data_IF_725794089367
#
_entry.id   IF_725794089367
#
_cell.length_a   1.000
_cell.length_b   1.000
_cell.length_c   1.000
_cell.angle_alpha   90.00
_cell.angle_beta   90.00
_cell.angle_gamma   90.00
#
_symmetry.space_group_name_H-M   'P 1'
#
loop_
_entity.id
_entity.type
_entity.pdbx_description
1 polymer ?
2 non-polymer ?
3 non-polymer ?
4 non-polymer ?
5 non-polymer ?
6 water ?
#
# COMPACT_ATOMS: atom_id res chain seq x y z
N UNK A 1 -23.78 -2.20 -27.07
CA UNK A 1 -22.99 -2.17 -28.34
C UNK A 1 -21.51 -2.56 -28.10
N UNK A 2 -20.96 -2.16 -26.94
CA UNK A 2 -19.56 -2.43 -26.60
C UNK A 2 -19.35 -3.82 -25.99
N UNK A 3 -20.36 -4.35 -25.30
CA UNK A 3 -20.34 -5.68 -24.68
C UNK A 3 -21.14 -6.74 -25.44
N UNK A 4 -21.66 -6.38 -26.63
CA UNK A 4 -22.46 -7.30 -27.43
C UNK A 4 -21.60 -7.82 -28.57
N UNK A 5 -21.64 -9.12 -28.78
CA UNK A 5 -20.82 -9.76 -29.80
C UNK A 5 -21.52 -9.69 -31.16
N UNK A 6 -20.84 -9.07 -32.12
CA UNK A 6 -21.29 -9.03 -33.49
C UNK A 6 -20.70 -10.23 -34.27
N UNK A 7 -19.43 -10.54 -34.04
CA UNK A 7 -18.77 -11.71 -34.64
C UNK A 7 -17.64 -12.26 -33.76
N UNK A 8 -17.49 -13.57 -33.75
CA UNK A 8 -16.37 -14.23 -33.09
C UNK A 8 -15.79 -15.26 -34.02
N UNK A 9 -14.49 -15.27 -34.22
CA UNK A 9 -13.90 -16.30 -35.03
C UNK A 9 -12.50 -16.69 -34.57
N UNK A 10 -12.09 -17.89 -34.96
CA UNK A 10 -10.77 -18.39 -34.64
C UNK A 10 -9.83 -17.97 -35.78
N UNK A 11 -8.66 -17.39 -35.43
CA UNK A 11 -7.65 -16.90 -36.39
C UNK A 11 -6.27 -17.38 -36.03
N UNK A 12 -5.35 -17.20 -36.97
CA UNK A 12 -3.93 -17.46 -36.79
C UNK A 12 -3.70 -18.91 -36.43
N UNK A 13 -4.05 -19.79 -37.36
CA UNK A 13 -4.00 -21.21 -37.13
C UNK A 13 -4.87 -21.62 -35.95
N UNK A 14 -5.98 -20.91 -35.76
CA UNK A 14 -6.89 -21.12 -34.62
C UNK A 14 -6.29 -20.89 -33.21
N UNK A 15 -5.16 -20.19 -33.15
CA UNK A 15 -4.48 -19.93 -31.86
C UNK A 15 -4.98 -18.67 -31.16
N UNK A 16 -5.89 -17.97 -31.81
CA UNK A 16 -6.39 -16.67 -31.39
C UNK A 16 -7.91 -16.62 -31.66
N UNK A 17 -8.68 -16.07 -30.74
CA UNK A 17 -10.06 -15.74 -30.98
C UNK A 17 -10.15 -14.24 -31.12
N UNK A 18 -10.84 -13.79 -32.17
CA UNK A 18 -11.12 -12.39 -32.33
C UNK A 18 -12.62 -12.16 -32.14
N UNK A 19 -12.96 -11.17 -31.32
CA UNK A 19 -14.34 -10.72 -31.14
C UNK A 19 -14.42 -9.35 -31.82
N UNK A 20 -15.38 -9.21 -32.73
CA UNK A 20 -15.79 -7.89 -33.22
C UNK A 20 -17.03 -7.55 -32.42
N UNK A 21 -16.96 -6.48 -31.64
CA UNK A 21 -18.08 -6.01 -30.80
C UNK A 21 -19.01 -5.15 -31.63
N UNK A 22 -20.22 -4.91 -31.10
CA UNK A 22 -21.21 -4.13 -31.84
C UNK A 22 -20.88 -2.64 -32.00
N UNK A 23 -19.96 -2.12 -31.19
CA UNK A 23 -19.36 -0.79 -31.45
C UNK A 23 -18.24 -0.81 -32.51
N UNK A 24 -18.02 -1.94 -33.16
CA UNK A 24 -17.02 -2.04 -34.24
C UNK A 24 -15.57 -2.25 -33.73
N UNK A 25 -15.37 -2.16 -32.43
CA UNK A 25 -14.05 -2.51 -31.89
C UNK A 25 -13.79 -4.02 -31.89
N UNK A 26 -12.52 -4.40 -31.99
CA UNK A 26 -12.12 -5.81 -32.02
C UNK A 26 -11.27 -6.12 -30.81
N UNK A 27 -11.43 -7.31 -30.23
CA UNK A 27 -10.59 -7.78 -29.13
C UNK A 27 -10.02 -9.13 -29.55
N UNK A 28 -8.83 -9.44 -29.04
CA UNK A 28 -8.12 -10.66 -29.37
C UNK A 28 -7.81 -11.42 -28.06
N UNK A 29 -8.03 -12.72 -28.08
CA UNK A 29 -7.86 -13.59 -26.93
C UNK A 29 -7.06 -14.83 -27.34
N UNK A 30 -5.89 -15.03 -26.74
CA UNK A 30 -5.18 -16.26 -27.05
C UNK A 30 -5.96 -17.51 -26.66
N UNK A 31 -5.93 -18.49 -27.54
CA UNK A 31 -6.55 -19.78 -27.30
C UNK A 31 -6.11 -20.45 -26.02
N UNK A 32 -4.81 -20.42 -25.71
CA UNK A 32 -4.24 -21.02 -24.49
C UNK A 32 -4.74 -20.36 -23.22
N UNK A 33 -4.95 -19.05 -23.28
CA UNK A 33 -5.54 -18.32 -22.16
C UNK A 33 -7.04 -18.65 -22.00
N UNK A 34 -7.73 -18.86 -23.10
CA UNK A 34 -9.12 -19.27 -23.03
C UNK A 34 -9.22 -20.63 -22.38
N UNK A 35 -8.45 -21.58 -22.86
CA UNK A 35 -8.50 -22.92 -22.27
C UNK A 35 -8.11 -22.91 -20.80
N UNK A 36 -7.03 -22.19 -20.50
CA UNK A 36 -6.55 -22.00 -19.12
C UNK A 36 -7.65 -21.47 -18.21
N UNK A 37 -8.55 -20.67 -18.78
CA UNK A 37 -9.57 -20.01 -18.00
C UNK A 37 -10.99 -20.47 -18.27
N UNK A 38 -11.12 -21.70 -18.79
CA UNK A 38 -12.43 -22.37 -18.85
C UNK A 38 -13.13 -22.30 -17.49
N UNK A 39 -14.37 -21.79 -17.46
CA UNK A 39 -15.11 -21.71 -16.19
C UNK A 39 -15.93 -22.94 -15.77
N UNK A 40 -15.85 -24.05 -16.52
CA UNK A 40 -16.62 -25.23 -16.21
C UNK A 40 -16.19 -25.82 -14.87
N UNK A 41 -17.05 -26.69 -14.35
CA UNK A 41 -16.86 -27.23 -13.01
C UNK A 41 -15.68 -28.17 -12.93
N UNK A 42 -15.19 -28.69 -14.08
CA UNK A 42 -13.93 -29.45 -14.07
C UNK A 42 -12.70 -28.54 -13.88
N UNK A 43 -12.79 -27.36 -14.48
CA UNK A 43 -11.66 -26.48 -14.61
C UNK A 43 -11.60 -25.41 -13.54
N UNK A 44 -12.75 -25.15 -12.94
CA UNK A 44 -12.92 -24.00 -12.09
C UNK A 44 -13.80 -24.33 -10.90
N UNK A 45 -13.31 -24.05 -9.70
CA UNK A 45 -14.04 -24.34 -8.46
C UNK A 45 -14.81 -23.08 -8.06
N UNK A 46 -16.10 -23.08 -8.34
CA UNK A 46 -16.88 -21.87 -8.19
C UNK A 46 -16.99 -21.36 -6.74
N UNK A 47 -17.07 -22.25 -5.78
CA UNK A 47 -17.19 -21.82 -4.38
C UNK A 47 -15.93 -21.04 -3.90
N UNK A 48 -14.77 -21.34 -4.49
CA UNK A 48 -13.50 -20.68 -4.16
C UNK A 48 -13.16 -19.57 -5.14
N UNK A 49 -13.91 -19.49 -6.24
CA UNK A 49 -13.52 -18.65 -7.36
C UNK A 49 -12.05 -18.90 -7.72
N UNK A 50 -11.67 -20.17 -7.87
CA UNK A 50 -10.28 -20.54 -8.14
C UNK A 50 -10.13 -21.56 -9.27
N UNK A 51 -8.99 -21.54 -9.93
CA UNK A 51 -8.71 -22.51 -11.00
C UNK A 51 -8.32 -23.87 -10.43
N UNK A 52 -9.02 -24.92 -10.84
CA UNK A 52 -8.62 -26.31 -10.55
C UNK A 52 -7.68 -26.88 -11.61
N UNK A 53 -7.79 -26.36 -12.83
CA UNK A 53 -7.00 -26.82 -13.94
C UNK A 53 -5.53 -26.73 -13.62
N UNK A 54 -4.80 -27.78 -13.92
CA UNK A 54 -3.38 -27.83 -13.67
C UNK A 54 -2.62 -27.33 -14.91
N UNK A 55 -1.43 -26.79 -14.68
CA UNK A 55 -0.56 -26.38 -15.75
C UNK A 55 -0.28 -27.62 -16.57
N UNK A 56 -0.15 -28.75 -15.89
CA UNK A 56 0.09 -30.04 -16.54
C UNK A 56 -1.00 -30.46 -17.52
N UNK A 57 -2.23 -29.97 -17.37
CA UNK A 57 -3.31 -30.34 -18.32
C UNK A 57 -3.37 -29.37 -19.50
N UNK A 58 -2.57 -28.30 -19.48
CA UNK A 58 -2.73 -27.26 -20.45
C UNK A 58 -1.77 -27.50 -21.59
N UNK A 59 -2.31 -27.66 -22.80
CA UNK A 59 -1.52 -27.73 -24.00
C UNK A 59 -1.22 -26.32 -24.47
N UNK A 60 0.06 -25.90 -24.45
CA UNK A 60 0.40 -24.50 -24.74
C UNK A 60 0.32 -24.12 -26.23
N UNK A 61 0.28 -25.13 -27.08
CA UNK A 61 0.10 -24.97 -28.52
C UNK A 61 -1.34 -25.22 -28.97
N UNK A 62 -2.25 -25.31 -28.01
CA UNK A 62 -3.66 -25.54 -28.31
C UNK A 62 -4.23 -24.51 -29.25
N UNK A 63 -5.14 -24.98 -30.08
CA UNK A 63 -5.95 -24.14 -30.97
C UNK A 63 -7.42 -24.46 -30.75
N UNK A 64 -8.28 -23.55 -31.19
CA UNK A 64 -9.73 -23.73 -31.06
C UNK A 64 -10.18 -24.72 -32.13
N UNK A 65 -10.89 -25.76 -31.74
CA UNK A 65 -11.33 -26.72 -32.75
C UNK A 65 -12.59 -26.22 -33.45
N UNK A 66 -13.51 -25.68 -32.67
CA UNK A 66 -14.72 -25.12 -33.21
C UNK A 66 -15.23 -24.02 -32.31
N UNK A 67 -16.00 -23.12 -32.91
CA UNK A 67 -16.53 -21.97 -32.24
C UNK A 67 -17.88 -21.58 -32.82
N UNK A 68 -18.87 -21.39 -31.97
CA UNK A 68 -20.09 -20.67 -32.33
C UNK A 68 -20.33 -19.62 -31.27
N UNK A 69 -21.18 -18.65 -31.59
CA UNK A 69 -21.40 -17.53 -30.72
C UNK A 69 -22.84 -17.06 -30.85
N UNK A 70 -23.32 -16.39 -29.83
CA UNK A 70 -24.47 -15.55 -29.96
C UNK A 70 -24.02 -14.20 -29.43
N UNK A 71 -24.97 -13.29 -29.18
CA UNK A 71 -24.63 -11.92 -28.78
C UNK A 71 -23.98 -11.80 -27.40
N UNK A 72 -24.25 -12.78 -26.54
CA UNK A 72 -23.82 -12.72 -25.15
C UNK A 72 -22.76 -13.77 -24.76
N UNK A 73 -22.47 -14.72 -25.64
CA UNK A 73 -21.57 -15.82 -25.28
C UNK A 73 -20.88 -16.40 -26.49
N UNK A 74 -19.71 -16.96 -26.25
CA UNK A 74 -19.00 -17.81 -27.20
C UNK A 74 -19.04 -19.24 -26.67
N UNK A 75 -19.11 -20.20 -27.57
CA UNK A 75 -19.16 -21.61 -27.21
C UNK A 75 -18.05 -22.29 -28.01
N UNK A 76 -17.09 -22.91 -27.32
CA UNK A 76 -15.88 -23.41 -27.95
C UNK A 76 -15.68 -24.88 -27.70
N UNK A 77 -15.28 -25.60 -28.75
CA UNK A 77 -14.81 -26.96 -28.60
C UNK A 77 -13.31 -26.98 -28.80
N UNK A 78 -12.65 -27.78 -27.97
CA UNK A 78 -11.21 -27.97 -28.01
C UNK A 78 -10.84 -29.31 -28.70
N UNK A 79 -9.59 -29.44 -29.14
CA UNK A 79 -9.20 -30.63 -29.87
C UNK A 79 -9.40 -31.95 -29.15
N UNK A 80 -9.30 -31.98 -27.82
CA UNK A 80 -9.56 -33.22 -27.07
C UNK A 80 -11.03 -33.36 -26.68
N UNK A 81 -11.90 -32.60 -27.33
CA UNK A 81 -13.36 -32.55 -27.06
C UNK A 81 -13.78 -31.88 -25.77
N UNK A 82 -12.87 -31.32 -24.98
CA UNK A 82 -13.32 -30.50 -23.87
C UNK A 82 -14.17 -29.34 -24.41
N UNK A 83 -15.08 -28.81 -23.60
CA UNK A 83 -16.02 -27.81 -24.08
C UNK A 83 -16.06 -26.62 -23.13
N UNK A 84 -16.10 -25.41 -23.67
CA UNK A 84 -16.07 -24.21 -22.84
C UNK A 84 -17.06 -23.13 -23.32
N UNK A 85 -17.65 -22.43 -22.38
CA UNK A 85 -18.48 -21.25 -22.65
C UNK A 85 -17.93 -20.04 -21.95
N UNK A 86 -17.91 -18.91 -22.65
CA UNK A 86 -17.43 -17.65 -22.11
C UNK A 86 -18.46 -16.58 -22.35
N UNK A 87 -18.70 -15.77 -21.32
CA UNK A 87 -19.66 -14.67 -21.40
C UNK A 87 -19.03 -13.41 -21.99
N UNK A 88 -19.82 -12.68 -22.76
CA UNK A 88 -19.35 -11.50 -23.44
C UNK A 88 -18.76 -10.44 -22.48
N UNK A 89 -19.45 -10.13 -21.41
CA UNK A 89 -18.98 -9.09 -20.51
C UNK A 89 -17.73 -9.51 -19.78
N UNK A 90 -17.67 -10.77 -19.38
CA UNK A 90 -16.44 -11.37 -18.85
C UNK A 90 -15.27 -11.18 -19.81
N UNK A 91 -15.48 -11.49 -21.09
CA UNK A 91 -14.44 -11.27 -22.13
C UNK A 91 -14.02 -9.81 -22.33
N UNK A 92 -15.02 -8.93 -22.41
CA UNK A 92 -14.78 -7.49 -22.61
C UNK A 92 -13.90 -6.88 -21.51
N UNK A 93 -14.18 -7.22 -20.27
CA UNK A 93 -13.43 -6.75 -19.12
C UNK A 93 -11.93 -7.13 -19.24
N UNK A 94 -11.66 -8.34 -19.73
CA UNK A 94 -10.32 -8.91 -19.74
C UNK A 94 -9.60 -8.75 -21.08
N UNK A 95 -10.16 -7.91 -21.95
CA UNK A 95 -9.54 -7.50 -23.21
C UNK A 95 -8.08 -7.10 -22.99
N UNK A 96 -7.25 -7.60 -23.88
CA UNK A 96 -5.81 -7.47 -23.77
C UNK A 96 -5.25 -6.16 -24.32
N UNK A 97 -6.11 -5.28 -24.82
CA UNK A 97 -5.65 -3.96 -25.26
C UNK A 97 -5.14 -3.19 -24.05
N UNK A 98 -4.18 -2.33 -24.34
CA UNK A 98 -3.53 -1.57 -23.30
C UNK A 98 -4.55 -0.77 -22.52
N UNK A 99 -5.50 -0.16 -23.23
CA UNK A 99 -6.52 0.68 -22.54
C UNK A 99 -7.42 -0.13 -21.63
N UNK A 100 -7.83 -1.31 -22.08
CA UNK A 100 -8.66 -2.16 -21.25
C UNK A 100 -7.88 -2.69 -20.04
N UNK A 101 -6.65 -3.11 -20.25
CA UNK A 101 -5.80 -3.63 -19.15
C UNK A 101 -5.53 -2.53 -18.11
N UNK A 102 -5.24 -1.31 -18.57
CA UNK A 102 -4.93 -0.22 -17.64
C UNK A 102 -6.17 0.19 -16.85
N UNK A 103 -7.31 0.21 -17.52
CA UNK A 103 -8.53 0.55 -16.83
C UNK A 103 -8.82 -0.41 -15.66
N UNK A 104 -8.62 -1.69 -15.91
CA UNK A 104 -8.91 -2.69 -14.92
C UNK A 104 -7.92 -2.65 -13.75
N UNK A 105 -6.64 -2.41 -14.04
CA UNK A 105 -5.63 -2.25 -13.01
C UNK A 105 -5.95 -1.08 -12.09
N UNK A 106 -6.38 0.06 -12.66
CA UNK A 106 -6.82 1.18 -11.85
C UNK A 106 -7.93 0.79 -10.87
N UNK A 107 -8.88 0.00 -11.35
CA UNK A 107 -9.99 -0.45 -10.53
C UNK A 107 -9.55 -1.39 -9.44
N UNK A 108 -8.56 -2.23 -9.71
CA UNK A 108 -8.06 -3.15 -8.70
C UNK A 108 -7.20 -2.45 -7.63
N UNK A 109 -6.36 -1.51 -8.05
CA UNK A 109 -5.25 -1.02 -7.19
C UNK A 109 -5.31 0.45 -6.78
N UNK A 110 -6.29 1.19 -7.28
CA UNK A 110 -6.53 2.56 -6.84
C UNK A 110 -5.24 3.39 -6.86
N UNK A 111 -4.59 3.49 -8.03
CA UNK A 111 -3.32 4.17 -8.15
C UNK A 111 -3.35 5.71 -8.02
N UNK A 112 -4.51 6.36 -8.05
CA UNK A 112 -4.57 7.84 -7.98
C UNK A 112 -3.82 8.36 -6.74
N UNK A 113 -2.92 9.30 -6.97
CA UNK A 113 -2.05 9.83 -5.95
C UNK A 113 -2.08 11.36 -5.96
N UNK A 114 -2.29 11.99 -4.81
CA UNK A 114 -2.19 13.43 -4.73
C UNK A 114 -1.02 13.84 -3.87
N UNK A 115 0.02 14.36 -4.52
CA UNK A 115 1.25 14.82 -3.87
C UNK A 115 0.98 16.11 -3.15
N UNK A 116 1.63 16.32 -2.02
CA UNK A 116 1.43 17.56 -1.29
C UNK A 116 2.69 18.00 -0.56
N UNK A 117 2.72 19.30 -0.23
CA UNK A 117 3.70 19.90 0.68
C UNK A 117 3.01 20.61 1.83
N UNK A 118 3.54 21.76 2.22
CA UNK A 118 3.04 22.52 3.38
C UNK A 118 1.64 23.08 3.19
N UNK A 119 1.12 23.04 1.96
CA UNK A 119 -0.25 23.49 1.69
C UNK A 119 -1.33 22.46 2.02
N UNK A 120 -0.92 21.23 2.36
CA UNK A 120 -1.90 20.19 2.70
C UNK A 120 -3.06 20.69 3.57
N UNK A 121 -4.27 20.28 3.19
CA UNK A 121 -5.44 20.39 4.05
C UNK A 121 -5.65 19.00 4.60
N UNK A 122 -5.40 18.83 5.89
CA UNK A 122 -5.40 17.50 6.50
C UNK A 122 -6.79 16.86 6.40
N UNK A 123 -6.94 15.79 5.58
CA UNK A 123 -8.25 15.21 5.46
C UNK A 123 -8.72 14.73 6.83
N UNK A 124 -9.98 15.01 7.15
CA UNK A 124 -10.49 14.84 8.48
C UNK A 124 -11.93 14.30 8.43
N UNK A 125 -12.15 13.21 9.13
CA UNK A 125 -13.45 12.58 9.28
C UNK A 125 -13.72 12.33 10.75
N UNK A 126 -14.98 12.00 11.04
CA UNK A 126 -15.39 11.62 12.36
C UNK A 126 -15.17 10.12 12.61
N UNK A 127 -14.55 9.84 13.76
CA UNK A 127 -14.22 8.48 14.19
C UNK A 127 -15.41 7.55 14.17
N UNK A 128 -16.44 7.92 14.92
CA UNK A 128 -17.60 7.03 15.06
C UNK A 128 -18.32 6.85 13.74
N UNK A 129 -18.39 7.90 12.92
CA UNK A 129 -19.00 7.80 11.61
C UNK A 129 -18.33 6.72 10.76
N UNK A 130 -17.02 6.65 10.86
CA UNK A 130 -16.22 5.73 10.08
C UNK A 130 -16.48 4.31 10.56
N UNK A 131 -16.66 4.15 11.88
CA UNK A 131 -17.02 2.85 12.42
C UNK A 131 -18.44 2.43 12.05
N UNK A 132 -19.36 3.39 11.97
CA UNK A 132 -20.77 3.07 11.73
C UNK A 132 -21.15 3.00 10.25
N UNK A 133 -20.59 3.86 9.40
CA UNK A 133 -21.08 4.00 8.03
C UNK A 133 -20.07 3.60 6.98
N UNK A 134 -20.51 2.81 6.02
CA UNK A 134 -19.66 2.38 4.92
C UNK A 134 -19.23 3.51 4.03
N UNK A 135 -20.11 4.50 3.84
CA UNK A 135 -19.80 5.67 3.03
C UNK A 135 -18.60 6.42 3.64
N UNK A 136 -18.54 6.49 4.97
CA UNK A 136 -17.46 7.20 5.65
C UNK A 136 -16.15 6.37 5.69
N UNK A 137 -16.26 5.08 5.96
CA UNK A 137 -15.10 4.20 5.97
C UNK A 137 -14.49 4.14 4.57
N UNK A 138 -15.33 4.14 3.55
CA UNK A 138 -14.87 4.17 2.18
C UNK A 138 -14.10 5.47 1.86
N UNK A 139 -14.66 6.60 2.26
CA UNK A 139 -13.95 7.88 2.14
C UNK A 139 -12.61 7.83 2.90
N UNK A 140 -12.62 7.22 4.07
CA UNK A 140 -11.42 7.13 4.91
C UNK A 140 -10.30 6.37 4.18
N UNK A 141 -10.59 5.14 3.78
CA UNK A 141 -9.58 4.31 3.12
C UNK A 141 -9.15 4.83 1.76
N UNK A 142 -10.09 5.32 0.95
CA UNK A 142 -9.72 5.86 -0.35
C UNK A 142 -8.88 7.12 -0.23
N UNK A 143 -9.14 7.92 0.80
CA UNK A 143 -8.33 9.10 1.00
C UNK A 143 -6.94 8.74 1.56
N UNK A 144 -6.89 7.77 2.45
CA UNK A 144 -5.63 7.21 2.96
C UNK A 144 -4.74 6.77 1.79
N UNK A 145 -5.34 6.12 0.80
CA UNK A 145 -4.58 5.59 -0.32
C UNK A 145 -4.08 6.71 -1.20
N UNK A 146 -4.97 7.65 -1.48
CA UNK A 146 -4.71 8.71 -2.42
C UNK A 146 -3.77 9.80 -1.86
N UNK A 147 -4.04 10.25 -0.64
CA UNK A 147 -3.32 11.37 -0.04
C UNK A 147 -2.21 10.90 0.92
N UNK A 148 -2.38 9.75 1.55
CA UNK A 148 -1.38 9.19 2.45
C UNK A 148 -1.70 9.40 3.93
N UNK A 149 -2.70 10.21 4.23
CA UNK A 149 -3.06 10.48 5.61
C UNK A 149 -4.51 10.94 5.75
N UNK A 150 -5.15 10.46 6.83
CA UNK A 150 -6.45 10.91 7.25
C UNK A 150 -6.47 11.04 8.77
N UNK A 151 -6.96 12.19 9.25
CA UNK A 151 -7.17 12.39 10.65
C UNK A 151 -8.61 12.03 10.99
N UNK A 152 -8.77 11.27 12.05
CA UNK A 152 -10.09 11.00 12.57
C UNK A 152 -10.23 11.71 13.90
N UNK A 153 -11.32 12.45 14.05
CA UNK A 153 -11.59 13.19 15.27
C UNK A 153 -12.78 12.58 16.00
N UNK A 154 -12.87 12.90 17.28
CA UNK A 154 -13.96 12.41 18.10
C UNK A 154 -13.88 10.99 18.61
N UNK A 155 -12.68 10.42 18.70
CA UNK A 155 -12.52 9.17 19.45
C UNK A 155 -12.53 9.49 20.95
N UNK A 156 -12.60 8.47 21.78
CA UNK A 156 -12.45 8.67 23.22
C UNK A 156 -11.00 9.01 23.56
N UNK A 157 -10.77 9.33 24.81
CA UNK A 157 -9.42 9.57 25.33
C UNK A 157 -8.95 8.37 26.12
N UNK A 158 -9.29 7.18 25.66
CA UNK A 158 -8.91 5.96 26.36
C UNK A 158 -8.37 4.93 25.37
N UNK A 159 -7.55 3.98 25.86
CA UNK A 159 -7.05 2.89 25.03
C UNK A 159 -8.17 2.08 24.40
N UNK A 160 -7.87 1.39 23.31
CA UNK A 160 -8.85 0.57 22.62
C UNK A 160 -9.41 1.15 21.33
N UNK A 161 -9.11 2.40 21.02
CA UNK A 161 -9.67 3.00 19.80
C UNK A 161 -8.99 2.50 18.52
N UNK A 162 -7.69 2.33 18.55
CA UNK A 162 -7.02 1.85 17.34
C UNK A 162 -7.45 0.44 16.99
N UNK A 163 -7.74 -0.38 18.01
CA UNK A 163 -8.26 -1.73 17.82
C UNK A 163 -9.63 -1.75 17.15
N UNK A 164 -10.48 -0.77 17.47
CA UNK A 164 -11.78 -0.67 16.77
C UNK A 164 -11.57 -0.42 15.27
N UNK A 165 -10.63 0.47 14.96
CA UNK A 165 -10.30 0.73 13.56
C UNK A 165 -9.65 -0.50 12.92
N UNK A 166 -8.87 -1.23 13.69
CA UNK A 166 -8.18 -2.45 13.19
C UNK A 166 -9.22 -3.45 12.73
N UNK A 167 -10.21 -3.63 13.59
CA UNK A 167 -11.35 -4.48 13.32
C UNK A 167 -12.15 -3.96 12.10
N UNK A 168 -12.34 -2.65 11.99
CA UNK A 168 -13.09 -2.11 10.85
C UNK A 168 -12.35 -2.46 9.54
N UNK A 169 -11.03 -2.44 9.58
CA UNK A 169 -10.24 -2.81 8.42
C UNK A 169 -10.31 -4.33 8.27
N UNK A 170 -10.04 -5.04 9.34
CA UNK A 170 -10.02 -6.50 9.31
C UNK A 170 -9.23 -7.03 10.48
N UNK A 171 -7.93 -6.80 10.44
CA UNK A 171 -7.09 -7.06 11.58
C UNK A 171 -5.78 -6.26 11.46
N UNK A 172 -5.19 -6.03 12.62
CA UNK A 172 -3.94 -5.28 12.78
C UNK A 172 -2.72 -6.18 12.54
N UNK A 173 -1.57 -5.56 12.32
CA UNK A 173 -0.33 -6.24 11.99
C UNK A 173 0.50 -6.34 13.26
N UNK A 174 0.62 -7.56 13.80
CA UNK A 174 1.38 -7.84 15.04
C UNK A 174 2.89 -7.71 14.82
N UNK A 175 3.56 -6.97 15.69
CA UNK A 175 5.02 -6.85 15.69
C UNK A 175 5.57 -7.13 17.09
N UNK A 176 6.88 -7.14 17.19
CA UNK A 176 7.57 -7.30 18.44
C UNK A 176 7.20 -6.25 19.48
N UNK A 177 6.61 -5.12 19.07
CA UNK A 177 6.13 -4.12 20.05
C UNK A 177 4.69 -4.34 20.50
N UNK A 178 4.06 -5.39 19.97
CA UNK A 178 2.73 -5.83 20.44
C UNK A 178 1.66 -5.64 19.40
N UNK A 179 0.43 -6.00 19.73
CA UNK A 179 -0.71 -5.74 18.86
C UNK A 179 -1.03 -4.26 18.73
N UNK A 180 -0.99 -3.57 19.87
CA UNK A 180 -0.93 -2.13 19.95
C UNK A 180 0.15 -1.80 20.95
N UNK A 181 0.54 -0.53 21.02
CA UNK A 181 1.69 -0.11 21.85
C UNK A 181 1.50 1.31 22.33
N UNK A 182 2.15 1.63 23.43
CA UNK A 182 1.93 2.88 24.11
C UNK A 182 3.12 3.80 23.92
N UNK A 183 2.90 4.92 23.22
CA UNK A 183 3.97 5.90 23.03
C UNK A 183 3.94 6.85 24.21
N UNK A 184 4.89 6.65 25.11
CA UNK A 184 5.05 7.50 26.28
C UNK A 184 6.45 7.37 26.80
N UNK A 185 6.87 8.29 27.66
CA UNK A 185 8.21 8.27 28.25
C UNK A 185 8.32 7.08 29.19
N UNK A 186 9.34 6.24 29.01
CA UNK A 186 9.51 5.02 29.80
C UNK A 186 10.93 4.87 30.34
N UNK A 187 11.04 4.45 31.60
CA UNK A 187 12.33 4.11 32.22
C UNK A 187 12.98 2.97 31.44
N UNK A 188 14.29 3.06 31.21
CA UNK A 188 14.99 2.09 30.38
C UNK A 188 14.27 1.88 29.05
N UNK A 189 13.93 2.96 28.36
CA UNK A 189 13.20 2.89 27.09
C UNK A 189 13.87 1.88 26.15
N UNK A 190 13.09 0.95 25.57
CA UNK A 190 13.63 0.05 24.54
C UNK A 190 13.58 0.65 23.12
N UNK A 191 13.21 1.93 23.04
CA UNK A 191 13.02 2.59 21.74
C UNK A 191 13.02 4.08 21.97
N UNK A 192 13.66 4.84 21.08
CA UNK A 192 13.74 6.30 21.23
C UNK A 192 12.33 6.92 21.29
N UNK A 193 11.37 6.27 20.63
CA UNK A 193 10.00 6.76 20.63
C UNK A 193 9.43 6.85 22.04
N UNK A 194 9.93 6.00 22.92
CA UNK A 194 9.40 5.93 24.29
C UNK A 194 10.28 6.75 25.24
N UNK A 195 10.65 7.95 24.77
CA UNK A 195 11.30 9.00 25.55
C UNK A 195 10.60 10.32 25.22
N UNK A 196 11.09 11.43 25.80
CA UNK A 196 10.58 12.76 25.50
C UNK A 196 11.31 13.52 24.36
N UNK A 197 12.28 12.85 23.75
CA UNK A 197 13.12 13.45 22.76
C UNK A 197 12.38 13.66 21.46
N UNK A 198 13.03 14.41 20.58
CA UNK A 198 12.51 14.71 19.27
C UNK A 198 12.71 13.50 18.37
N UNK A 199 11.73 13.22 17.50
CA UNK A 199 11.88 12.25 16.46
C UNK A 199 11.91 13.04 15.18
N UNK A 200 13.04 12.96 14.48
CA UNK A 200 13.20 13.50 13.15
C UNK A 200 12.35 12.67 12.20
N UNK A 201 12.20 13.14 10.96
CA UNK A 201 11.42 12.43 9.96
C UNK A 201 11.94 11.01 9.81
N UNK A 202 11.02 10.07 9.86
CA UNK A 202 11.36 8.67 9.69
C UNK A 202 10.14 7.94 9.26
N UNK A 203 10.35 6.77 8.68
CA UNK A 203 9.32 5.74 8.56
C UNK A 203 9.48 4.79 9.71
N UNK A 204 8.40 4.09 10.07
CA UNK A 204 8.45 3.09 11.14
C UNK A 204 8.89 1.71 10.64
N UNK A 205 9.74 1.06 11.44
CA UNK A 205 10.16 -0.30 11.27
C UNK A 205 10.91 -0.66 9.97
N UNK A 206 11.87 0.17 9.53
CA UNK A 206 12.69 -0.34 8.46
C UNK A 206 13.58 -1.53 8.88
N UNK A 207 13.70 -1.79 10.19
CA UNK A 207 14.35 -3.02 10.68
C UNK A 207 13.65 -4.29 10.21
N UNK A 208 12.41 -4.17 9.72
CA UNK A 208 11.70 -5.34 9.13
C UNK A 208 11.83 -5.33 7.62
N UNK A 209 11.95 -6.51 7.00
CA UNK A 209 12.02 -6.54 5.55
C UNK A 209 10.66 -6.13 4.94
N UNK A 210 9.58 -6.30 5.68
CA UNK A 210 8.25 -5.83 5.23
C UNK A 210 7.69 -4.82 6.22
N UNK A 211 8.11 -3.56 6.12
CA UNK A 211 7.59 -2.60 7.10
C UNK A 211 6.05 -2.43 7.04
N UNK A 212 5.43 -2.13 8.19
CA UNK A 212 4.02 -1.75 8.22
C UNK A 212 3.64 -0.81 7.07
N UNK A 213 2.56 -1.15 6.36
CA UNK A 213 2.04 -0.26 5.35
C UNK A 213 1.31 0.94 5.90
N UNK A 214 0.51 0.75 6.93
CA UNK A 214 -0.33 1.79 7.50
C UNK A 214 -0.11 1.84 8.98
N UNK A 215 -0.01 3.05 9.50
CA UNK A 215 0.22 3.24 10.91
C UNK A 215 -0.96 4.01 11.48
N UNK A 216 -1.37 3.66 12.68
CA UNK A 216 -2.47 4.34 13.37
C UNK A 216 -1.94 4.94 14.68
N UNK A 217 -2.22 6.21 14.94
CA UNK A 217 -1.81 6.85 16.20
C UNK A 217 -2.96 7.63 16.82
N UNK A 218 -3.26 7.25 18.05
CA UNK A 218 -4.41 7.78 18.77
C UNK A 218 -3.89 8.57 19.94
N UNK A 219 -4.22 9.86 19.98
CA UNK A 219 -3.82 10.68 21.10
C UNK A 219 -4.79 10.48 22.27
N UNK A 220 -4.26 9.94 23.35
CA UNK A 220 -4.97 9.75 24.62
C UNK A 220 -4.70 10.96 25.52
N UNK A 221 -3.43 11.34 25.63
CA UNK A 221 -2.99 12.46 26.43
C UNK A 221 -1.98 13.28 25.64
N UNK A 222 -2.13 14.59 25.66
CA UNK A 222 -1.19 15.52 25.01
C UNK A 222 -0.59 16.48 26.02
N UNK A 223 0.65 16.92 25.75
CA UNK A 223 1.40 17.83 26.60
C UNK A 223 1.38 19.22 25.95
N UNK A 224 1.39 20.25 26.77
CA UNK A 224 1.52 21.63 26.26
C UNK A 224 2.97 22.03 26.11
N UNK A 225 3.90 21.20 26.57
CA UNK A 225 5.33 21.57 26.51
C UNK A 225 6.03 21.23 25.20
N UNK A 226 5.33 20.65 24.23
CA UNK A 226 5.93 20.27 22.93
C UNK A 226 5.12 19.14 22.32
N UNK A 227 5.75 18.26 21.55
CA UNK A 227 5.05 17.06 21.10
C UNK A 227 4.17 17.25 19.89
N UNK A 228 4.38 18.34 19.15
CA UNK A 228 3.78 18.58 17.84
C UNK A 228 4.20 17.49 16.87
N UNK A 229 3.34 17.21 15.93
CA UNK A 229 3.60 16.24 14.90
C UNK A 229 4.05 16.95 13.66
N UNK A 230 4.82 16.24 12.86
CA UNK A 230 5.23 16.73 11.56
C UNK A 230 5.16 15.58 10.58
N UNK A 231 4.73 15.86 9.35
CA UNK A 231 4.67 14.87 8.28
C UNK A 231 5.22 15.49 7.00
N UNK A 232 5.67 14.61 6.11
CA UNK A 232 6.17 15.01 4.80
C UNK A 232 5.79 13.91 3.80
N UNK A 233 5.56 14.30 2.56
CA UNK A 233 5.16 13.36 1.51
C UNK A 233 6.45 12.85 0.87
N UNK A 234 6.88 11.67 1.31
CA UNK A 234 8.15 11.12 0.85
C UNK A 234 8.17 11.00 -0.69
N UNK A 235 7.03 10.69 -1.34
CA UNK A 235 7.06 10.55 -2.81
C UNK A 235 7.28 11.91 -3.46
N UNK A 236 6.69 12.96 -2.89
CA UNK A 236 6.92 14.30 -3.36
C UNK A 236 8.38 14.72 -3.18
N UNK A 237 8.94 14.43 -1.99
CA UNK A 237 10.31 14.79 -1.67
C UNK A 237 11.30 14.02 -2.54
N UNK A 238 11.03 12.75 -2.82
CA UNK A 238 11.88 12.00 -3.73
C UNK A 238 11.90 12.60 -5.13
N UNK A 239 10.76 13.12 -5.55
CA UNK A 239 10.65 13.72 -6.89
C UNK A 239 11.52 14.98 -6.93
N UNK A 240 11.48 15.79 -5.88
CA UNK A 240 12.29 16.98 -5.83
C UNK A 240 13.79 16.65 -5.77
N UNK A 241 14.15 15.56 -5.11
CA UNK A 241 15.56 15.18 -4.98
C UNK A 241 16.10 14.72 -6.31
N UNK A 242 15.36 13.85 -7.00
CA UNK A 242 15.75 13.48 -8.36
C UNK A 242 16.03 14.68 -9.27
N UNK A 243 15.21 15.74 -9.15
CA UNK A 243 15.40 16.97 -9.95
C UNK A 243 16.59 17.78 -9.48
N UNK A 244 16.63 18.08 -8.19
CA UNK A 244 17.68 18.92 -7.63
C UNK A 244 19.05 18.28 -7.56
N UNK A 245 19.11 16.96 -7.35
CA UNK A 245 20.39 16.28 -7.08
C UNK A 245 20.33 14.82 -7.54
N UNK A 246 20.41 14.60 -8.85
CA UNK A 246 20.27 13.26 -9.39
C UNK A 246 21.27 12.24 -8.81
N UNK A 247 22.48 12.71 -8.51
CA UNK A 247 23.52 11.83 -7.94
C UNK A 247 23.09 11.36 -6.53
N UNK A 248 22.60 12.27 -5.72
CA UNK A 248 22.06 11.92 -4.40
C UNK A 248 20.91 10.90 -4.47
N UNK A 249 19.99 11.13 -5.41
CA UNK A 249 18.86 10.22 -5.67
C UNK A 249 19.33 8.82 -6.03
N UNK A 250 20.29 8.77 -6.94
CA UNK A 250 20.87 7.54 -7.42
C UNK A 250 21.52 6.74 -6.27
N UNK A 251 22.28 7.44 -5.42
CA UNK A 251 22.94 6.82 -4.27
C UNK A 251 21.89 6.25 -3.32
N UNK A 252 20.91 7.06 -2.94
CA UNK A 252 19.88 6.60 -2.02
C UNK A 252 18.96 5.51 -2.61
N UNK A 253 18.78 5.51 -3.93
CA UNK A 253 17.95 4.50 -4.55
C UNK A 253 18.73 3.26 -4.97
N UNK A 254 20.04 3.22 -4.72
CA UNK A 254 20.84 2.04 -5.03
C UNK A 254 21.70 1.46 -3.88
N UNK A 255 21.82 2.17 -2.76
CA UNK A 255 22.68 1.74 -1.66
C UNK A 255 21.86 0.99 -0.62
N UNK A 256 22.26 -0.25 -0.36
CA UNK A 256 21.65 -1.04 0.71
C UNK A 256 22.18 -0.63 2.11
N UNK A 257 21.26 -0.20 2.96
CA UNK A 257 21.56 0.24 4.31
C UNK A 257 21.06 -0.81 5.30
N UNK A 258 21.86 -1.10 6.33
CA UNK A 258 21.49 -2.09 7.35
C UNK A 258 20.69 -1.42 8.46
N UNK A 259 19.56 -2.02 8.84
CA UNK A 259 18.79 -1.56 9.98
C UNK A 259 18.76 -2.65 11.04
N UNK A 260 18.64 -2.24 12.30
CA UNK A 260 18.71 -3.17 13.42
C UNK A 260 17.76 -2.80 14.54
N UNK A 261 17.29 -3.81 15.27
CA UNK A 261 16.51 -3.57 16.47
C UNK A 261 16.65 -4.76 17.40
N UNK A 262 17.20 -4.52 18.60
CA UNK A 262 17.45 -5.56 19.58
C UNK A 262 16.87 -5.13 20.91
N UNK A 263 16.18 -6.03 21.58
CA UNK A 263 15.60 -5.73 22.88
C UNK A 263 14.48 -6.68 23.25
N UNK A 264 13.65 -6.24 24.19
CA UNK A 264 12.57 -7.07 24.71
C UNK A 264 11.35 -6.20 24.80
N UNK A 265 10.25 -6.66 24.20
CA UNK A 265 8.95 -6.02 24.39
C UNK A 265 7.85 -7.09 24.36
N UNK A 266 7.14 -7.28 23.26
CA UNK A 266 6.14 -8.34 23.21
C UNK A 266 6.82 -9.69 23.46
N UNK A 267 7.99 -9.85 22.87
CA UNK A 267 8.90 -10.87 23.33
C UNK A 267 10.27 -10.37 23.03
N UNK A 268 11.25 -11.23 23.26
CA UNK A 268 12.64 -10.85 23.05
C UNK A 268 12.93 -10.89 21.55
N UNK A 269 13.69 -9.90 21.08
CA UNK A 269 13.98 -9.82 19.66
C UNK A 269 15.38 -9.33 19.32
N UNK A 270 15.85 -9.76 18.14
CA UNK A 270 17.10 -9.32 17.55
C UNK A 270 16.88 -9.29 16.05
N UNK A 271 16.47 -8.13 15.55
CA UNK A 271 16.01 -7.95 14.18
C UNK A 271 17.06 -7.20 13.34
N UNK A 272 17.28 -7.70 12.13
CA UNK A 272 18.18 -7.13 11.15
C UNK A 272 17.57 -7.12 9.74
N UNK A 273 17.81 -6.04 8.98
CA UNK A 273 17.43 -6.00 7.60
C UNK A 273 18.39 -5.15 6.78
N UNK A 274 18.21 -5.21 5.48
CA UNK A 274 18.83 -4.31 4.53
C UNK A 274 17.69 -3.72 3.70
N UNK A 275 17.74 -2.41 3.44
CA UNK A 275 16.86 -1.74 2.45
C UNK A 275 17.63 -0.62 1.78
N UNK A 276 17.26 -0.34 0.56
CA UNK A 276 17.55 0.93 -0.03
C UNK A 276 16.59 1.95 0.59
N UNK A 277 17.08 3.12 0.96
CA UNK A 277 16.24 4.17 1.56
C UNK A 277 15.14 4.60 0.58
N UNK A 278 15.49 4.71 -0.69
CA UNK A 278 14.51 4.95 -1.71
C UNK A 278 14.42 3.70 -2.55
N UNK A 279 13.26 3.05 -2.46
CA UNK A 279 13.05 1.77 -3.08
C UNK A 279 12.23 1.99 -4.35
N UNK A 280 12.82 1.70 -5.51
CA UNK A 280 12.16 1.90 -6.82
C UNK A 280 11.57 0.60 -7.28
N UNK A 281 10.50 0.65 -8.06
CA UNK A 281 10.02 -0.55 -8.75
C UNK A 281 10.80 -0.75 -10.06
N UNK A 282 10.41 -1.73 -10.88
CA UNK A 282 11.15 -2.06 -12.11
C UNK A 282 11.04 -0.99 -13.19
N UNK A 283 10.08 -0.08 -13.07
CA UNK A 283 9.99 1.06 -14.00
C UNK A 283 10.65 2.31 -13.47
N UNK A 284 11.30 2.24 -12.32
CA UNK A 284 11.96 3.42 -11.75
C UNK A 284 11.06 4.33 -10.90
N UNK A 285 9.86 3.89 -10.55
CA UNK A 285 8.97 4.68 -9.73
C UNK A 285 9.23 4.35 -8.29
N UNK A 286 9.23 5.36 -7.42
CA UNK A 286 9.45 5.15 -6.00
C UNK A 286 8.24 4.46 -5.47
N UNK A 287 8.41 3.35 -4.76
CA UNK A 287 7.27 2.63 -4.16
C UNK A 287 7.29 2.58 -2.65
N UNK A 288 8.46 2.78 -2.04
CA UNK A 288 8.56 2.81 -0.60
C UNK A 288 9.82 3.57 -0.20
N UNK A 289 9.70 4.27 0.92
CA UNK A 289 10.83 4.88 1.61
C UNK A 289 11.06 4.07 2.88
N UNK A 290 12.32 3.74 3.13
CA UNK A 290 12.71 2.96 4.31
C UNK A 290 13.78 3.73 5.06
N UNK A 291 13.38 4.51 6.04
CA UNK A 291 14.37 5.32 6.69
C UNK A 291 14.00 5.67 8.11
N UNK A 292 14.74 5.10 9.06
CA UNK A 292 14.67 5.58 10.42
C UNK A 292 16.11 5.73 10.94
N UNK A 293 16.46 6.95 11.33
CA UNK A 293 17.85 7.22 11.73
C UNK A 293 18.22 6.57 13.04
N UNK A 294 17.25 6.29 13.88
CA UNK A 294 17.51 5.67 15.17
C UNK A 294 17.95 4.21 15.02
N UNK A 295 17.35 3.50 14.06
CA UNK A 295 17.52 2.08 13.92
C UNK A 295 18.43 1.71 12.76
N UNK A 296 18.90 2.70 12.01
CA UNK A 296 19.98 2.46 11.04
C UNK A 296 21.19 1.95 11.84
N UNK A 297 21.78 0.84 11.39
CA UNK A 297 22.78 0.14 12.19
C UNK A 297 24.13 0.90 12.18
N UNK A 298 25.00 0.54 13.12
CA UNK A 298 26.39 1.02 13.12
C UNK A 298 27.15 0.29 12.01
N UNK A 299 26.73 -0.94 11.78
CA UNK A 299 27.22 -1.76 10.67
C UNK A 299 26.74 -1.12 9.37
N UNK A 300 27.67 -0.88 8.46
CA UNK A 300 27.37 -0.26 7.19
C UNK A 300 28.17 -0.98 6.13
N UNK A 301 27.45 -1.79 5.36
CA UNK A 301 28.04 -2.77 4.45
C UNK A 301 28.23 -2.20 3.05
N UNK A 302 29.16 -1.27 2.92
CA UNK A 302 29.55 -0.69 1.66
C UNK A 302 31.08 -0.51 1.64
N UNK A 303 31.68 -0.45 0.44
CA UNK A 303 33.10 -0.11 0.41
C UNK A 303 33.38 1.27 1.01
N UNK A 304 34.59 1.48 1.48
CA UNK A 304 34.89 2.66 2.28
C UNK A 304 34.68 3.97 1.50
N UNK A 305 35.00 3.93 0.21
CA UNK A 305 34.88 5.10 -0.67
C UNK A 305 33.44 5.56 -0.95
N UNK A 306 32.45 4.69 -0.71
CA UNK A 306 31.05 5.05 -0.86
C UNK A 306 30.43 5.65 0.41
N UNK A 307 31.15 5.61 1.54
CA UNK A 307 30.56 5.98 2.80
C UNK A 307 30.26 7.49 2.84
N UNK A 308 31.25 8.34 2.65
CA UNK A 308 30.99 9.75 2.81
C UNK A 308 29.95 10.27 1.77
N UNK A 309 30.01 9.78 0.51
CA UNK A 309 28.97 10.27 -0.41
C UNK A 309 27.54 9.81 -0.02
N UNK A 310 27.41 8.64 0.60
CA UNK A 310 26.12 8.22 1.10
C UNK A 310 25.63 9.21 2.11
N UNK A 311 26.48 9.54 3.09
CA UNK A 311 26.04 10.50 4.10
C UNK A 311 25.69 11.86 3.52
N UNK A 312 26.43 12.29 2.51
CA UNK A 312 26.16 13.59 1.89
C UNK A 312 24.80 13.60 1.17
N UNK A 313 24.46 12.46 0.57
CA UNK A 313 23.17 12.29 -0.11
C UNK A 313 22.03 12.23 0.89
N UNK A 314 22.22 11.51 1.98
CA UNK A 314 21.19 11.39 3.02
C UNK A 314 20.88 12.76 3.63
N UNK A 315 21.95 13.53 3.88
CA UNK A 315 21.80 14.90 4.37
C UNK A 315 20.96 15.76 3.42
N UNK A 316 21.23 15.70 2.14
CA UNK A 316 20.43 16.47 1.15
C UNK A 316 18.96 16.07 1.25
N UNK A 317 18.71 14.77 1.30
CA UNK A 317 17.36 14.23 1.40
C UNK A 317 16.65 14.76 2.63
N UNK A 318 17.35 14.75 3.76
CA UNK A 318 16.75 15.22 5.03
C UNK A 318 16.54 16.73 5.03
N UNK A 319 17.45 17.48 4.42
CA UNK A 319 17.27 18.92 4.28
C UNK A 319 16.00 19.24 3.43
N UNK A 320 15.78 18.49 2.35
CA UNK A 320 14.53 18.68 1.56
C UNK A 320 13.27 18.40 2.37
N UNK A 321 13.26 17.31 3.13
CA UNK A 321 12.15 17.01 4.03
C UNK A 321 11.87 18.12 5.01
N UNK A 322 12.93 18.74 5.52
CA UNK A 322 12.78 19.78 6.53
C UNK A 322 12.39 21.13 5.95
N UNK A 323 12.45 21.25 4.62
CA UNK A 323 12.16 22.50 3.96
C UNK A 323 10.73 22.96 4.29
N UNK A 324 10.54 24.27 4.46
CA UNK A 324 9.24 24.79 4.86
C UNK A 324 8.16 24.53 3.78
N UNK A 325 8.54 24.36 2.52
CA UNK A 325 7.60 23.96 1.42
C UNK A 325 7.12 22.50 1.47
N UNK A 326 7.89 21.62 2.10
CA UNK A 326 7.58 20.18 2.15
C UNK A 326 6.82 19.75 3.40
N UNK A 327 7.16 20.37 4.49
CA UNK A 327 6.73 19.98 5.81
C UNK A 327 5.31 20.43 6.17
N UNK A 328 4.58 19.58 6.86
CA UNK A 328 3.28 19.95 7.40
C UNK A 328 3.27 19.61 8.88
N UNK A 329 2.95 20.59 9.71
CA UNK A 329 3.00 20.40 11.14
C UNK A 329 1.65 20.67 11.75
N UNK A 330 1.31 19.94 12.79
CA UNK A 330 0.05 20.06 13.46
C UNK A 330 0.21 19.44 14.82
N UNK A 331 -0.79 19.56 15.66
CA UNK A 331 -0.70 19.04 17.01
C UNK A 331 -1.93 18.21 17.28
N UNK A 332 -1.71 17.00 17.77
CA UNK A 332 -2.80 16.10 18.08
C UNK A 332 -3.41 16.45 19.44
N UNK A 333 -4.73 16.37 19.55
CA UNK A 333 -5.42 16.52 20.82
C UNK A 333 -6.04 15.20 21.26
N UNK A 334 -6.29 15.03 22.56
CA UNK A 334 -6.94 13.81 23.03
C UNK A 334 -8.17 13.51 22.19
N UNK A 335 -8.33 12.26 21.76
CA UNK A 335 -9.46 11.94 20.90
C UNK A 335 -9.17 11.99 19.40
N UNK A 336 -8.06 12.57 18.99
CA UNK A 336 -7.66 12.48 17.58
C UNK A 336 -6.97 11.16 17.29
N UNK A 337 -7.16 10.64 16.09
CA UNK A 337 -6.43 9.49 15.58
C UNK A 337 -5.90 9.85 14.19
N UNK A 338 -4.58 9.70 13.96
CA UNK A 338 -4.07 9.78 12.60
C UNK A 338 -3.76 8.37 12.05
N UNK A 339 -4.07 8.19 10.78
CA UNK A 339 -3.87 6.95 10.06
C UNK A 339 -3.15 7.38 8.80
N UNK A 340 -1.98 6.80 8.53
CA UNK A 340 -1.26 7.22 7.36
C UNK A 340 -0.47 6.08 6.73
N UNK A 341 -0.04 6.34 5.49
CA UNK A 341 0.75 5.45 4.68
C UNK A 341 2.22 5.52 5.12
N UNK A 342 2.66 4.52 5.86
CA UNK A 342 4.00 4.47 6.41
C UNK A 342 5.06 4.03 5.36
N UNK A 343 4.63 3.68 4.15
CA UNK A 343 5.55 3.49 3.03
C UNK A 343 5.87 4.76 2.28
N UNK A 344 5.02 5.78 2.41
CA UNK A 344 5.13 6.99 1.61
C UNK A 344 5.48 8.20 2.46
N UNK A 345 4.77 8.39 3.58
CA UNK A 345 5.04 9.57 4.41
C UNK A 345 6.24 9.30 5.31
N UNK A 346 6.95 10.37 5.68
CA UNK A 346 7.78 10.28 6.87
C UNK A 346 7.14 11.16 7.95
N UNK A 347 7.34 10.78 9.18
CA UNK A 347 6.72 11.48 10.27
C UNK A 347 7.67 11.69 11.41
N UNK A 348 7.32 12.66 12.24
CA UNK A 348 8.15 12.97 13.38
C UNK A 348 7.40 13.70 14.47
N UNK A 349 8.15 14.11 15.46
CA UNK A 349 7.56 14.70 16.64
C UNK A 349 8.58 15.65 17.29
N UNK A 350 8.07 16.79 17.75
CA UNK A 350 8.90 17.72 18.51
C UNK A 350 9.11 17.20 19.93
N UNK A 351 10.25 17.56 20.51
CA UNK A 351 10.59 17.17 21.87
C UNK A 351 9.62 17.82 22.84
N UNK A 352 9.50 17.23 24.01
CA UNK A 352 8.69 17.80 25.10
C UNK A 352 9.41 17.53 26.40
N UNK A 353 8.90 18.09 27.49
CA UNK A 353 9.61 17.97 28.76
C UNK A 353 9.19 16.72 29.49
N UNK A 354 10.19 16.05 30.08
CA UNK A 354 9.97 14.95 31.04
C UNK A 354 9.46 15.46 32.38
N UNK A 355 8.74 14.61 33.08
CA UNK A 355 8.44 14.85 34.49
C UNK A 355 7.96 13.57 35.11
N UNK A 356 7.38 13.68 36.29
CA UNK A 356 7.18 12.55 37.16
C UNK A 356 5.90 11.82 36.78
N UNK A 357 4.92 12.54 36.26
CA UNK A 357 3.73 11.89 35.75
C UNK A 357 3.77 11.89 34.22
N UNK A 358 2.99 10.99 33.64
CA UNK A 358 2.93 10.86 32.19
C UNK A 358 2.08 12.01 31.68
N UNK A 359 2.69 12.89 30.89
CA UNK A 359 2.01 14.08 30.37
C UNK A 359 1.55 13.87 28.93
N UNK A 360 1.95 12.75 28.35
CA UNK A 360 1.76 12.52 26.93
C UNK A 360 1.68 11.02 26.64
N UNK A 361 0.65 10.61 25.92
CA UNK A 361 0.37 9.20 25.74
C UNK A 361 -0.35 9.01 24.41
N UNK A 362 0.31 8.31 23.48
CA UNK A 362 -0.39 7.85 22.30
C UNK A 362 -0.50 6.32 22.31
N UNK A 363 -1.55 5.81 21.67
CA UNK A 363 -1.65 4.37 21.36
C UNK A 363 -1.55 4.17 19.85
N UNK A 364 -0.62 3.31 19.47
CA UNK A 364 -0.33 3.04 18.07
C UNK A 364 -0.58 1.62 17.69
N UNK A 365 -0.71 1.39 16.40
CA UNK A 365 -0.81 0.04 15.84
C UNK A 365 -0.47 0.16 14.37
N UNK A 366 -0.27 -0.99 13.73
CA UNK A 366 0.06 -1.06 12.35
C UNK A 366 -0.98 -1.89 11.59
N UNK A 367 -1.10 -1.64 10.30
CA UNK A 367 -1.84 -2.55 9.46
C UNK A 367 -1.11 -2.78 8.15
N UNK A 368 -1.41 -3.91 7.51
CA UNK A 368 -0.84 -4.25 6.21
C UNK A 368 -1.66 -3.70 5.04
N UNK A 369 -1.00 -3.20 3.99
CA UNK A 369 -1.71 -2.60 2.85
C UNK A 369 -2.64 -3.57 2.12
N UNK A 370 -2.31 -4.86 2.11
CA UNK A 370 -3.18 -5.84 1.46
C UNK A 370 -4.50 -6.03 2.21
N UNK A 371 -4.42 -5.88 3.52
CA UNK A 371 -5.57 -5.91 4.38
C UNK A 371 -6.46 -4.67 4.19
N UNK A 372 -5.84 -3.50 4.08
CA UNK A 372 -6.54 -2.26 3.86
C UNK A 372 -7.16 -2.19 2.45
N UNK A 373 -6.41 -2.64 1.43
CA UNK A 373 -6.88 -2.60 0.06
C UNK A 373 -8.03 -3.59 -0.13
N UNK A 374 -7.91 -4.77 0.45
CA UNK A 374 -9.07 -5.68 0.53
C UNK A 374 -10.33 -4.96 1.06
N UNK A 375 -10.21 -4.33 2.22
CA UNK A 375 -11.37 -3.67 2.82
C UNK A 375 -11.86 -2.56 1.88
N UNK A 376 -10.93 -1.83 1.29
CA UNK A 376 -11.27 -0.76 0.37
C UNK A 376 -12.09 -1.30 -0.82
N UNK A 377 -11.64 -2.39 -1.42
CA UNK A 377 -12.40 -3.03 -2.50
C UNK A 377 -13.79 -3.45 -2.05
N UNK A 378 -13.90 -4.07 -0.89
CA UNK A 378 -15.22 -4.48 -0.40
C UNK A 378 -16.14 -3.27 -0.15
N UNK A 379 -15.62 -2.21 0.45
CA UNK A 379 -16.41 -1.03 0.74
C UNK A 379 -16.92 -0.36 -0.54
N UNK A 380 -16.07 -0.24 -1.54
CA UNK A 380 -16.45 0.34 -2.80
C UNK A 380 -17.65 -0.39 -3.43
N UNK A 381 -17.59 -1.72 -3.43
CA UNK A 381 -18.69 -2.52 -3.95
C UNK A 381 -19.97 -2.27 -3.16
N UNK A 382 -19.88 -2.24 -1.83
CA UNK A 382 -21.04 -1.99 -0.99
C UNK A 382 -21.65 -0.60 -1.19
N UNK A 383 -20.79 0.42 -1.28
CA UNK A 383 -21.25 1.81 -1.44
C UNK A 383 -21.77 2.09 -2.86
N UNK A 384 -21.11 1.54 -3.88
CA UNK A 384 -21.60 1.66 -5.27
C UNK A 384 -22.80 0.75 -5.59
N UNK A 385 -23.08 -0.25 -4.75
CA UNK A 385 -24.25 -1.11 -4.90
C UNK A 385 -25.09 -1.15 -3.61
#
# INVERSE_FOLDING_TARGET
>A
MACTIQKAEALDGAHLMQILWYDEEESLYPAVWLRDNCPCSDCYLDSAKARKLLVEALDVNIGIKGLIFDRKKVYITWPDEHYSEFQADWLKKRCFSKQARAKLQRELFFPECQYWGSELQLPTLDFEDVLRYDEHAYKWLSTLKKVGIVRLTGASDKPGEVSKLGKRMGFLYLTFYGHTWQVQDKIDANNVAYTTGKLSFHTDYPALHHPPGVQLLHCIKQTVTGGDSEIVDGFNVCQKLKKNNPQAFQILSSTFVDFTDIGVDYCDFSVQSKHKIIELDDKGQVVRINFNNATRDTIFDVPVERVQPFYAALKEFVDLMNSKESKFTFKMNPGDVITFDNWRLLHGRRSYEAGTEISRHLEGAYADWDVVMSRLRILRQRVENGN
#
